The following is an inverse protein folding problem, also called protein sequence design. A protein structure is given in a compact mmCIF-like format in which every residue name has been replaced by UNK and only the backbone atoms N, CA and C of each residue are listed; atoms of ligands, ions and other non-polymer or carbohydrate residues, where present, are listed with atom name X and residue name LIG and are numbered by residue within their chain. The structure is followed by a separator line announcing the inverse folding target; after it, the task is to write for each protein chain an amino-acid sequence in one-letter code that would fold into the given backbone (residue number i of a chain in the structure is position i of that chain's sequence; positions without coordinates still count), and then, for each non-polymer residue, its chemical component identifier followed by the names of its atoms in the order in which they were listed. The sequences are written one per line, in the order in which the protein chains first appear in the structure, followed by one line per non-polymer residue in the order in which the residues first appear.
data_IF_027917670838
#
_entry.id   IF_027917670838
#
_cell.length_a   1.000
_cell.length_b   1.000
_cell.length_c   1.000
_cell.angle_alpha   90.00
_cell.angle_beta   90.00
_cell.angle_gamma   90.00
#
_symmetry.space_group_name_H-M   'P 1'
#
loop_
_entity.id
_entity.type
_entity.pdbx_description
1 polymer ?
#
# COMPACT_ATOMS: atom_id res chain seq x y z
N UNK A 1 -25.55 -9.49 17.16
CA UNK A 1 -25.00 -10.26 15.60
C UNK A 1 -23.63 -8.82 15.54
N UNK A 2 -23.92 -7.53 15.25
CA UNK A 2 -22.93 -6.37 14.85
C UNK A 2 -21.71 -6.75 15.45
N UNK A 3 -21.49 -6.77 16.68
CA UNK A 3 -20.43 -6.88 17.31
C UNK A 3 -19.84 -8.55 17.64
N UNK A 4 -20.47 -9.08 16.64
CA UNK A 4 -19.65 -10.72 16.52
C UNK A 4 -18.86 -9.95 15.08
N UNK A 5 -19.49 -9.49 14.40
CA UNK A 5 -18.45 -9.42 12.85
C UNK A 5 -17.43 -8.06 13.21
N UNK A 6 -17.53 -7.35 13.95
CA UNK A 6 -17.12 -6.11 14.36
C UNK A 6 -15.74 -6.92 14.84
N UNK A 7 -15.67 -7.46 15.91
CA UNK A 7 -14.78 -8.65 16.55
C UNK A 7 -13.80 -9.46 15.74
N UNK A 8 -14.37 -9.97 14.46
CA UNK A 8 -14.04 -10.57 13.06
C UNK A 8 -13.20 -10.13 12.70
N UNK A 9 -13.15 -8.53 12.47
CA UNK A 9 -12.58 -7.40 11.39
C UNK A 9 -11.36 -7.42 12.05
N UNK A 10 -11.14 -7.59 13.63
CA UNK A 10 -10.13 -7.20 14.25
C UNK A 10 -9.01 -7.94 14.64
N UNK A 11 -9.36 -9.62 13.47
CA UNK A 11 -8.08 -10.78 13.93
C UNK A 11 -7.45 -10.55 13.07
N UNK A 12 -5.82 -10.27 13.53
CA UNK A 12 -5.04 -10.54 12.57
C UNK A 12 -3.99 -9.72 11.98
N UNK A 13 -3.37 -9.70 11.04
CA UNK A 13 -2.36 -8.59 11.15
C UNK A 13 -3.19 -7.79 10.14
N UNK A 14 -2.16 -6.69 9.98
CA UNK A 14 -2.91 -4.77 9.32
C UNK A 14 -2.10 -5.31 8.44
N UNK A 15 -2.72 -4.75 6.94
CA UNK A 15 -2.34 -3.66 5.98
C UNK A 15 -2.64 -2.38 5.90
N UNK A 16 -2.30 -1.67 6.57
CA UNK A 16 -2.60 -0.06 6.94
C UNK A 16 -1.79 0.73 7.24
N UNK A 17 -1.78 1.83 6.54
CA UNK A 17 -1.08 3.03 7.01
C UNK A 17 -0.73 3.61 8.62
N UNK A 18 0.25 4.67 8.76
CA UNK A 18 0.09 4.33 10.53
C UNK A 18 -0.87 5.62 10.63
N UNK A 19 -1.44 6.60 10.07
CA UNK A 19 -2.35 7.35 10.14
C UNK A 19 -3.66 6.97 10.33
N UNK A 20 -4.11 6.06 9.32
CA UNK A 20 -5.22 5.40 9.41
C UNK A 20 -5.50 4.96 10.69
N UNK A 21 -4.41 4.23 11.13
CA UNK A 21 -4.32 3.26 12.51
C UNK A 21 -4.48 3.91 13.46
N UNK A 22 -3.65 5.53 13.61
CA UNK A 22 -3.57 5.95 14.52
C UNK A 22 -5.14 6.83 15.24
N UNK A 23 -6.04 7.12 14.16
CA UNK A 23 -7.27 7.13 14.16
C UNK A 23 -8.45 5.97 14.00
N UNK A 24 -8.03 5.05 13.90
CA UNK A 24 -9.17 4.38 14.11
C UNK A 24 -8.99 3.83 15.86
N UNK A 25 -7.77 3.60 16.29
CA UNK A 25 -7.03 2.87 17.48
C UNK A 25 -8.16 3.28 18.73
N UNK A 26 -8.40 4.68 19.24
CA UNK A 26 -9.23 5.37 19.84
C UNK A 26 -10.60 4.83 19.83
N UNK A 27 -11.43 4.65 18.70
CA UNK A 27 -12.41 4.20 18.27
C UNK A 27 -12.71 2.71 18.63
N UNK A 28 -11.70 2.01 18.37
CA UNK A 28 -11.40 0.81 18.36
C UNK A 28 -11.38 0.26 20.49
N UNK A 29 -10.78 1.23 20.87
CA UNK A 29 -10.24 1.10 22.54
C UNK A 29 -11.55 1.62 23.31
N UNK A 30 -12.74 2.45 22.80
CA UNK A 30 -13.62 2.88 23.16
C UNK A 30 -14.80 1.73 23.12
N UNK A 31 -15.01 0.85 21.95
CA UNK A 31 -15.85 0.09 21.93
C UNK A 31 -15.46 -1.39 22.22
N UNK A 32 -14.30 -1.50 22.65
CA UNK A 32 -13.94 -2.62 23.20
C UNK A 32 -13.83 -2.54 25.07
N UNK A 33 -13.87 -1.52 25.19
CA UNK A 33 -14.38 -0.73 26.62
C UNK A 33 -15.43 -0.79 27.00
N UNK A 34 -16.54 -1.10 26.11
CA UNK A 34 -17.81 -0.99 26.32
C UNK A 34 -18.75 0.43 26.20
N UNK A 35 -17.82 1.73 25.86
CA UNK A 35 -18.36 2.81 25.40
C UNK A 35 -18.89 2.71 24.73
N UNK A 36 -20.07 3.15 24.28
CA UNK A 36 -21.39 3.44 23.92
C UNK A 36 -20.49 4.96 22.59
N UNK A 37 -19.83 4.01 21.39
CA UNK A 37 -19.75 5.18 20.45
C UNK A 37 -20.81 5.59 19.61
N UNK A 38 -21.52 6.49 19.69
CA UNK A 38 -22.29 7.51 18.91
C UNK A 38 -21.66 7.57 17.86
N UNK A 39 -21.95 6.58 16.48
CA UNK A 39 -21.69 6.82 14.61
C UNK A 39 -23.02 7.16 14.51
N UNK A 40 -23.09 8.95 14.61
CA UNK A 40 -23.84 9.83 13.57
C UNK A 40 -24.21 8.93 12.73
N UNK A 41 -25.32 8.77 11.53
CA UNK A 41 -25.19 8.44 10.49
C UNK A 41 -24.94 9.81 9.59
N UNK A 42 -23.18 9.51 9.11
CA UNK A 42 -23.09 10.41 7.91
C UNK A 42 -23.61 9.79 6.93
N UNK A 43 -23.55 10.34 5.68
CA UNK A 43 -24.40 11.02 4.35
C UNK A 43 -24.24 9.31 4.45
N UNK A 44 -25.65 8.79 3.54
CA UNK A 44 -25.96 7.05 3.12
C UNK A 44 -24.36 6.90 2.30
N UNK A 45 -23.76 6.19 2.72
CA UNK A 45 -22.52 5.70 2.04
C UNK A 45 -22.65 5.41 0.18
N UNK A 46 -22.65 5.66 -0.88
CA UNK A 46 -23.03 4.82 -1.75
C UNK A 46 -21.97 4.15 -2.14
N UNK A 47 -22.26 2.81 -2.32
CA UNK A 47 -20.96 1.38 -2.45
C UNK A 47 -21.12 1.62 -3.98
N UNK A 48 -22.14 1.51 -4.59
CA UNK A 48 -21.66 1.97 -6.16
C UNK A 48 -22.82 2.66 -7.11
N UNK A 49 -22.60 2.89 -8.10
CA UNK A 49 -23.38 4.03 -9.15
C UNK A 49 -23.07 3.45 -10.30
N UNK A 50 -24.14 3.54 -11.59
CA UNK A 50 -23.61 3.27 -12.81
C UNK A 50 -24.04 4.77 -14.01
N UNK A 51 -22.45 5.61 -14.28
CA UNK A 51 -22.64 6.28 -15.15
C UNK A 51 -23.03 5.84 -16.90
N UNK A 52 -23.69 7.01 -17.69
CA UNK A 52 -23.59 6.60 -19.16
C UNK A 52 -22.18 6.43 -19.45
N UNK A 53 -21.63 5.39 -20.57
CA UNK A 53 -20.79 5.66 -21.32
C UNK A 53 -20.60 6.91 -22.37
N UNK A 54 -19.94 7.80 -22.20
CA UNK A 54 -19.64 8.47 -23.21
C UNK A 54 -19.27 7.92 -24.27
N UNK A 55 -19.95 7.39 -25.58
CA UNK A 55 -19.45 6.92 -26.95
C UNK A 55 -19.17 8.17 -27.76
N UNK A 56 -17.54 7.76 -28.19
CA UNK A 56 -17.26 8.93 -28.89
C UNK A 56 -18.01 8.32 -31.06
N UNK A 57 -19.10 8.26 -30.85
CA UNK A 57 -20.03 8.55 -32.18
C UNK A 57 -20.27 7.53 -33.21
N UNK A 58 -20.77 6.13 -32.00
CA UNK A 58 -21.27 5.14 -33.20
C UNK A 58 -22.87 5.07 -32.34
N UNK A 59 -24.13 5.21 -32.78
CA UNK A 59 -25.24 5.02 -32.59
C UNK A 59 -25.47 3.09 -32.82
N UNK A 60 -25.24 2.32 -31.93
CA UNK A 60 -24.92 0.86 -31.90
C UNK A 60 -27.09 0.73 -32.16
N UNK A 61 -27.05 0.17 -33.26
CA UNK A 61 -28.21 -0.37 -33.54
C UNK A 61 -29.63 -0.47 -32.55
N UNK A 62 -28.56 -1.32 -30.97
CA UNK A 62 -29.71 -2.01 -30.44
C UNK A 62 -30.33 -1.49 -29.24
N UNK A 63 -30.03 0.07 -29.38
CA UNK A 63 -30.82 0.99 -28.77
C UNK A 63 -30.59 1.47 -26.70
N UNK A 64 -29.54 -0.18 -26.32
CA UNK A 64 -29.48 0.07 -24.88
C UNK A 64 -27.96 1.07 -24.55
N UNK A 65 -28.47 1.36 -23.72
CA UNK A 65 -27.40 3.29 -23.52
C UNK A 65 -26.14 1.88 -22.51
N UNK A 66 -24.95 2.14 -22.79
CA UNK A 66 -23.48 1.60 -22.84
C UNK A 66 -22.81 2.38 -21.27
N UNK A 67 -23.11 1.43 -19.92
CA UNK A 67 -22.65 1.95 -18.66
C UNK A 67 -21.44 1.65 -18.08
N UNK A 68 -20.89 2.46 -17.20
CA UNK A 68 -19.47 2.23 -16.71
C UNK A 68 -20.34 2.13 -15.17
N UNK A 69 -20.08 0.59 -14.69
CA UNK A 69 -19.89 0.86 -13.07
C UNK A 69 -18.71 1.66 -12.00
N UNK A 70 -19.03 2.09 -11.02
CA UNK A 70 -18.11 2.72 -10.16
C UNK A 70 -18.47 2.11 -9.15
N UNK A 71 -17.05 2.06 -8.22
CA UNK A 71 -17.30 1.12 -7.08
C UNK A 71 -16.23 1.76 -6.08
N UNK A 72 -17.10 2.25 -5.05
CA UNK A 72 -16.38 3.39 -4.23
C UNK A 72 -15.46 2.91 -3.17
N UNK A 73 -14.32 2.79 -2.93
CA UNK A 73 -13.64 1.74 -1.44
C UNK A 73 -13.03 3.03 -1.12
N UNK A 74 -13.80 3.30 0.39
CA UNK A 74 -13.27 4.63 0.95
C UNK A 74 -12.48 4.21 2.49
N UNK A 75 -11.90 4.95 3.84
CA UNK A 75 -11.55 4.17 4.67
C UNK A 75 -11.20 3.16 5.11
N UNK A 76 -11.03 2.65 6.47
CA UNK A 76 -9.96 1.87 6.53
C UNK A 76 -11.15 0.30 6.03
N UNK A 77 -10.03 -0.21 5.55
CA UNK A 77 -10.42 -2.01 4.75
C UNK A 77 -10.99 -3.11 5.92
N UNK A 78 -11.97 -3.45 5.85
CA UNK A 78 -12.61 -4.46 6.58
C UNK A 78 -12.91 -5.71 5.77
N UNK A 79 -13.30 -7.17 5.99
CA UNK A 79 -13.50 -7.68 5.36
C UNK A 79 -15.23 -8.00 5.28
N UNK A 80 -15.56 -7.83 6.52
CA UNK A 80 -17.26 -7.79 6.47
C UNK A 80 -17.81 -6.71 6.72
N UNK A 81 -19.11 -6.06 6.21
CA UNK A 81 -19.54 -4.48 6.61
C UNK A 81 -19.51 -4.17 8.01
N UNK A 82 -19.09 -2.89 8.60
CA UNK A 82 -19.11 -2.81 9.50
C UNK A 82 -19.35 -1.22 9.66
N UNK A 83 -20.44 -0.64 11.05
CA UNK A 83 -20.90 1.11 11.18
C UNK A 83 -21.22 1.34 9.77
N UNK A 84 -21.94 1.07 8.85
CA UNK A 84 -22.70 1.75 7.94
C UNK A 84 -21.51 1.11 6.60
N UNK A 85 -20.56 1.48 6.77
CA UNK A 85 -19.44 1.02 5.71
C UNK A 85 -19.41 -0.75 5.45
N UNK A 86 -19.15 -0.78 3.82
CA UNK A 86 -19.34 -1.86 3.33
C UNK A 86 -17.88 -2.73 3.36
N UNK A 87 -17.51 -3.63 3.95
CA UNK A 87 -16.80 -4.64 3.48
C UNK A 87 -16.16 -5.02 2.01
N UNK A 88 -14.81 -5.54 2.46
CA UNK A 88 -14.50 -6.20 1.02
C UNK A 88 -15.16 -7.25 0.55
N UNK A 89 -16.05 -7.59 1.36
CA UNK A 89 -16.64 -8.90 0.81
C UNK A 89 -18.32 -8.64 0.31
N UNK A 90 -18.53 -7.72 0.03
CA UNK A 90 -19.62 -6.98 -0.02
C UNK A 90 -19.35 -6.21 -1.61
N UNK A 91 -18.09 -5.54 -1.35
CA UNK A 91 -17.47 -4.86 -2.89
C UNK A 91 -17.37 -5.76 -3.68
N UNK A 92 -16.55 -7.02 -3.37
CA UNK A 92 -16.45 -8.42 -4.43
C UNK A 92 -17.69 -9.00 -5.14
N UNK A 93 -18.46 -8.71 -3.89
CA UNK A 93 -20.11 -8.97 -4.61
C UNK A 93 -20.83 -8.09 -5.84
N UNK A 94 -20.63 -6.83 -5.23
CA UNK A 94 -21.07 -5.93 -6.06
C UNK A 94 -20.08 -5.53 -7.65
N UNK A 95 -18.76 -5.90 -7.60
CA UNK A 95 -18.01 -5.63 -8.92
C UNK A 95 -18.67 -6.96 -9.65
N UNK A 96 -18.67 -8.05 -9.11
CA UNK A 96 -19.30 -9.60 -9.84
C UNK A 96 -20.42 -9.37 -10.40
N UNK A 97 -21.64 -8.94 -9.75
CA UNK A 97 -22.82 -8.53 -10.09
C UNK A 97 -22.69 -8.08 -11.34
N UNK A 98 -22.15 -6.46 -11.37
CA UNK A 98 -22.22 -5.56 -12.27
C UNK A 98 -21.24 -6.41 -13.51
N UNK A 99 -20.04 -7.45 -13.25
CA UNK A 99 -19.66 -7.50 -14.45
C UNK A 99 -20.24 -8.31 -15.25
N UNK A 100 -21.56 -9.25 -14.58
CA UNK A 100 -22.54 -9.88 -15.38
C UNK A 100 -23.36 -9.36 -15.96
N UNK A 101 -23.59 -7.86 -15.47
CA UNK A 101 -24.16 -6.99 -16.55
C UNK A 101 -24.59 -6.49 -17.66
N UNK A 102 -25.13 -7.02 -18.81
CA UNK A 102 -24.46 -7.15 -20.14
C UNK A 102 -24.86 -5.56 -20.89
N UNK A 103 -25.25 -4.67 -19.97
CA UNK A 103 -25.14 -3.21 -20.34
C UNK A 103 -24.39 -2.06 -19.53
N UNK A 104 -23.11 -3.13 -18.64
CA UNK A 104 -22.17 -2.80 -18.26
C UNK A 104 -20.60 -2.77 -19.02
N UNK A 105 -19.83 -1.96 -19.77
CA UNK A 105 -18.57 -1.95 -20.57
C UNK A 105 -17.66 -2.12 -19.68
N UNK A 106 -17.77 -1.51 -18.32
CA UNK A 106 -16.32 -1.91 -17.68
C UNK A 106 -16.64 -1.22 -16.18
N UNK A 107 -15.05 -1.12 -15.30
CA UNK A 107 -15.59 -0.91 -13.83
C UNK A 107 -14.89 0.37 -13.66
N UNK A 108 -14.95 0.91 -12.58
CA UNK A 108 -13.80 2.05 -11.91
C UNK A 108 -13.85 1.94 -10.93
N UNK A 109 -12.92 1.67 -10.07
CA UNK A 109 -12.90 1.95 -8.27
C UNK A 109 -12.45 3.18 -7.54
N UNK A 110 -13.19 3.71 -7.37
CA UNK A 110 -12.86 4.85 -7.09
C UNK A 110 -11.87 4.87 -5.49
N UNK A 111 -11.27 5.14 -5.09
CA UNK A 111 -10.09 4.81 -4.34
C UNK A 111 -9.56 5.95 -2.99
N UNK A 112 -9.90 6.02 -1.90
CA UNK A 112 -9.15 6.82 -0.88
C UNK A 112 -9.02 6.31 0.43
N UNK A 113 -8.07 5.00 0.64
CA UNK A 113 -8.02 4.09 1.55
C UNK A 113 -6.36 4.03 2.55
N UNK A 114 -6.39 4.72 3.46
CA UNK A 114 -5.06 3.93 3.74
C UNK A 114 -4.81 2.02 4.27
N UNK A 115 -5.92 1.87 3.89
CA UNK A 115 -5.21 -0.15 3.62
C UNK A 115 -7.07 -0.20 4.96
N UNK A 116 -6.15 -1.62 5.24
CA UNK A 116 -6.64 -2.46 6.50
C UNK A 116 -6.42 -3.59 6.71
N UNK A 117 -7.30 -4.53 7.48
CA UNK A 117 -7.63 -5.68 7.76
C UNK A 117 -6.40 -6.73 6.75
N UNK A 118 -5.56 -7.43 6.68
CA UNK A 118 -4.86 -8.21 5.70
C UNK A 118 -5.87 -9.84 5.35
N UNK A 119 -7.16 -9.94 6.04
CA UNK A 119 -8.01 -10.58 5.61
C UNK A 119 -8.99 -10.06 4.77
N UNK A 120 -9.05 -8.61 4.49
CA UNK A 120 -9.64 -7.77 3.61
C UNK A 120 -9.52 -7.73 1.99
N UNK A 121 -8.21 -8.33 1.53
CA UNK A 121 -7.58 -8.01 0.92
C UNK A 121 -8.47 -9.34 -0.25
N UNK A 122 -7.97 -10.84 -0.35
CA UNK A 122 -8.29 -11.62 -0.37
C UNK A 122 -9.25 -11.62 -1.73
N UNK A 123 -10.50 -11.19 -0.99
CA UNK A 123 -12.00 -11.25 -1.75
C UNK A 123 -12.52 -10.22 -3.05
N UNK A 124 -11.41 -9.20 -2.53
CA UNK A 124 -11.66 -8.01 -3.26
C UNK A 124 -10.37 -8.01 -4.74
N UNK A 125 -9.31 -8.44 -4.42
CA UNK A 125 -8.26 -8.49 -5.40
C UNK A 125 -8.71 -9.53 -6.38
N UNK A 126 -9.50 -10.84 -5.29
CA UNK A 126 -9.44 -11.98 -6.61
C UNK A 126 -10.97 -11.54 -7.62
N UNK A 127 -11.72 -10.65 -7.11
CA UNK A 127 -13.03 -9.82 -7.36
C UNK A 127 -12.79 -9.72 -9.17
N UNK A 128 -11.49 -8.70 -8.67
CA UNK A 128 -10.80 -7.38 -9.55
C UNK A 128 -10.27 -8.37 -10.73
N UNK A 129 -9.38 -9.65 -10.17
CA UNK A 129 -8.88 -10.42 -11.08
C UNK A 129 -9.74 -11.09 -12.29
N UNK A 130 -10.68 -11.30 -11.51
CA UNK A 130 -11.50 -12.51 -12.43
C UNK A 130 -12.57 -11.67 -12.75
N UNK A 131 -12.59 -10.46 -13.25
CA UNK A 131 -13.46 -9.66 -13.68
C UNK A 131 -13.02 -10.09 -15.48
N UNK A 132 -14.03 -10.18 -16.47
CA UNK A 132 -14.41 -10.46 -17.70
C UNK A 132 -14.22 -9.15 -18.34
N UNK A 133 -14.96 -8.07 -17.94
CA UNK A 133 -14.54 -6.25 -18.11
C UNK A 133 -13.25 -5.26 -18.16
N UNK A 134 -13.02 -4.91 -18.22
CA UNK A 134 -11.84 -4.03 -17.95
C UNK A 134 -11.87 -3.25 -16.43
N UNK A 135 -10.99 -3.48 -15.42
CA UNK A 135 -11.45 -2.81 -14.52
C UNK A 135 -10.07 -1.59 -13.73
N UNK A 136 -10.74 -0.38 -14.05
CA UNK A 136 -9.90 0.48 -14.02
C UNK A 136 -9.75 1.04 -12.51
N UNK A 137 -8.54 1.58 -11.65
CA UNK A 137 -8.70 2.21 -10.70
C UNK A 137 -8.34 3.58 -10.72
N UNK A 138 -8.76 4.31 -9.97
CA UNK A 138 -8.77 5.97 -9.65
C UNK A 138 -8.86 6.77 -8.44
N UNK A 139 -7.39 7.17 -8.21
CA UNK A 139 -7.52 7.07 -6.97
C UNK A 139 -7.06 8.59 -6.41
N UNK A 140 -8.27 8.83 -5.64
CA UNK A 140 -8.98 9.95 -5.38
C UNK A 140 -8.42 10.54 -4.12
N UNK A 141 -7.63 10.18 -3.16
CA UNK A 141 -6.78 11.09 -2.12
C UNK A 141 -5.79 9.58 -1.95
N UNK A 142 -5.79 9.15 -1.07
CA UNK A 142 -4.71 7.78 -0.61
C UNK A 142 -5.28 6.12 -1.16
N UNK A 143 -4.38 5.72 -1.70
CA UNK A 143 -4.09 4.44 -2.23
C UNK A 143 -2.84 3.64 -1.56
N UNK A 144 -3.12 3.02 -0.15
CA UNK A 144 -1.54 2.98 0.59
C UNK A 144 -2.21 1.50 1.10
N UNK A 145 -1.43 0.47 1.33
CA UNK A 145 -0.89 -0.63 2.07
C UNK A 145 -2.34 -1.97 1.37
N UNK A 146 -3.18 -2.10 1.90
CA UNK A 146 -4.40 -3.51 1.67
C UNK A 146 -5.13 -3.01 0.23
N UNK A 147 -5.01 -1.14 0.21
CA UNK A 147 -5.60 -0.71 -1.00
C UNK A 147 -5.09 -0.91 -2.30
N UNK A 148 -3.91 -0.33 -2.25
CA UNK A 148 -3.01 -0.20 -3.13
C UNK A 148 -2.33 -2.03 -3.84
N UNK A 149 -2.70 -3.17 -2.57
CA UNK A 149 -2.42 -4.46 -2.40
C UNK A 149 -3.69 -5.06 -3.58
N UNK A 150 -5.44 -4.03 -3.81
CA UNK A 150 -6.39 -4.78 -4.27
C UNK A 150 -5.88 -4.06 -5.89
N UNK A 151 -5.91 -2.90 -5.62
CA UNK A 151 -5.84 -1.87 -6.91
C UNK A 151 -5.29 -2.54 -8.07
N UNK A 152 -3.73 -2.97 -7.45
CA UNK A 152 -2.54 -3.79 -8.00
C UNK A 152 -2.74 -4.60 -9.30
N UNK A 153 -4.16 -5.35 -9.09
CA UNK A 153 -5.19 -6.00 -10.04
C UNK A 153 -5.62 -5.50 -10.93
N UNK A 154 -5.55 -4.05 -10.87
CA UNK A 154 -6.81 -3.29 -12.17
C UNK A 154 -5.45 -3.38 -13.46
N UNK A 155 -6.29 -2.92 -14.65
CA UNK A 155 -5.51 -2.98 -15.69
C UNK A 155 -4.61 -1.69 -16.06
N UNK A 156 -5.35 -1.03 -15.33
CA UNK A 156 -4.85 0.90 -14.90
C UNK A 156 -5.06 1.31 -13.77
N UNK A 157 -4.22 2.11 -13.28
CA UNK A 157 -4.20 3.10 -11.91
C UNK A 157 -3.84 4.18 -12.50
N UNK A 158 -4.84 5.05 -12.16
CA UNK A 158 -4.70 6.89 -12.51
C UNK A 158 -4.92 7.23 -10.92
N UNK A 159 -4.20 8.49 -10.49
CA UNK A 159 -4.13 9.35 -9.90
C UNK A 159 -4.68 10.16 -10.31
N UNK A 160 -6.20 11.16 -9.21
CA UNK A 160 -6.53 12.49 -9.12
C UNK A 160 -5.20 13.61 -9.06
N UNK A 161 -5.10 13.48 -8.21
CA UNK A 161 -3.67 14.57 -7.78
C UNK A 161 -2.07 14.34 -7.92
N UNK A 162 -1.22 15.08 -8.09
CA UNK A 162 -0.05 15.04 -8.10
C UNK A 162 0.68 14.69 -6.45
N UNK A 163 0.09 14.88 -5.50
CA UNK A 163 0.16 14.83 -4.32
C UNK A 163 -0.56 13.93 -3.61
N UNK A 164 -1.34 12.85 -4.57
CA UNK A 164 -2.17 11.63 -3.80
C UNK A 164 -1.05 10.96 -3.02
N UNK A 165 -1.27 10.37 -1.52
CA UNK A 165 -0.33 9.39 -1.52
C UNK A 165 -0.91 7.81 -1.86
N UNK A 166 0.83 7.20 -1.78
CA UNK A 166 0.58 5.94 -2.80
C UNK A 166 1.67 5.03 -2.16
N UNK A 167 1.17 3.92 -1.98
CA UNK A 167 2.46 2.89 -1.54
C UNK A 167 2.13 2.13 0.20
N UNK A 168 3.14 1.99 0.95
CA UNK A 168 2.95 1.48 2.02
C UNK A 168 3.17 -0.13 2.04
N UNK A 169 3.38 -0.73 1.19
CA UNK A 169 3.73 -1.67 0.75
C UNK A 169 4.55 -2.42 1.92
N UNK A 170 4.02 -3.39 3.24
CA UNK A 170 3.81 -4.00 4.20
C UNK A 170 2.54 -4.53 4.95
N UNK A 171 3.61 -5.56 6.03
CA UNK A 171 2.23 -5.66 6.76
C UNK A 171 2.73 -5.61 8.54
N UNK A 172 1.81 -5.39 9.38
CA UNK A 172 2.05 -4.98 10.10
C UNK A 172 1.18 -5.74 11.41
N UNK A 173 1.22 -5.96 12.86
CA UNK A 173 0.17 -6.11 14.18
C UNK A 173 0.62 -5.17 15.32
N UNK A 174 -0.60 -4.93 15.67
CA UNK A 174 -0.03 -4.42 16.69
C UNK A 174 -0.91 -4.80 18.11
N UNK A 175 -0.52 -5.01 19.00
CA UNK A 175 -0.59 -6.07 20.31
C UNK A 175 -0.87 -5.20 21.59
N UNK A 176 -1.84 -5.49 21.74
CA UNK A 176 -2.49 -4.83 23.36
C UNK A 176 -2.85 -5.69 24.06
N UNK A 177 -2.23 -6.01 25.23
CA UNK A 177 -2.84 -6.62 25.96
C UNK A 177 -2.18 -7.50 27.64
N UNK A 178 -2.08 -8.35 28.00
CA UNK A 178 -0.78 -9.02 28.87
C UNK A 178 -0.79 -10.11 28.92
N UNK A 179 0.63 -10.56 28.93
CA UNK A 179 1.19 -11.98 28.49
C UNK A 179 0.56 -12.73 29.34
N UNK A 180 0.60 -14.37 29.74
CA UNK A 180 0.28 -15.13 29.83
C UNK A 180 -0.23 -15.48 31.03
N UNK A 181 0.12 -14.59 32.06
CA UNK A 181 -0.07 -14.24 33.37
C UNK A 181 -0.23 -12.68 33.66
N UNK A 182 -1.05 -11.68 34.55
CA UNK A 182 -0.78 -10.41 34.76
C UNK A 182 -1.69 -10.17 35.66
N UNK A 183 -1.08 -9.65 36.74
CA UNK A 183 -2.13 -8.66 37.80
C UNK A 183 -2.17 -7.54 37.53
N UNK A 184 -3.48 -6.23 37.94
CA UNK A 184 -3.67 -5.50 37.16
C UNK A 184 -3.58 -4.83 38.82
N UNK A 185 -3.28 -3.30 38.38
CA UNK A 185 -3.86 -2.46 39.94
C UNK A 185 -4.25 -2.82 40.97
N UNK A 186 -5.82 -3.21 40.59
CA UNK A 186 -6.59 -3.25 41.47
C UNK A 186 -6.64 -4.75 41.82
N UNK A 187 -5.64 -5.39 41.67
CA UNK A 187 -5.22 -6.93 42.33
C UNK A 187 -5.85 -8.09 41.20
N UNK A 188 -6.91 -7.90 40.43
CA UNK A 188 -7.38 -9.04 39.38
C UNK A 188 -6.58 -9.27 38.64
N UNK A 189 -6.56 -10.48 38.50
CA UNK A 189 -5.74 -11.93 38.06
C UNK A 189 -6.38 -11.96 36.46
N UNK A 190 -5.35 -11.64 35.69
CA UNK A 190 -5.99 -12.19 34.13
C UNK A 190 -4.55 -13.60 33.81
N UNK A 191 -5.46 -14.46 33.52
CA UNK A 191 -4.55 -15.41 32.97
C UNK A 191 -4.88 -17.00 31.88
N UNK A 192 -4.13 -17.04 30.96
CA UNK A 192 -4.32 -17.95 30.58
C UNK A 192 -3.96 -19.61 30.15
N UNK A 193 -4.66 -20.19 30.69
CA UNK A 193 -4.20 -21.52 30.85
C UNK A 193 -4.24 -22.41 29.63
N UNK A 194 -3.11 -22.94 29.18
CA UNK A 194 -3.17 -23.99 27.99
C UNK A 194 -3.31 -25.23 28.59
N UNK A 195 -3.67 -26.24 27.52
CA UNK A 195 -3.21 -27.68 28.02
C UNK A 195 -1.80 -28.35 27.48
N UNK A 196 -1.53 -29.10 28.05
CA UNK A 196 -0.06 -29.80 28.10
C UNK A 196 0.54 -30.16 26.22
N UNK A 197 -0.64 -30.76 25.96
CA UNK A 197 -0.86 -30.66 24.18
C UNK A 197 -0.87 -29.58 23.38
N UNK A 198 -1.43 -28.65 24.35
CA UNK A 198 -1.42 -27.07 23.42
C UNK A 198 -0.23 -25.88 23.67
N UNK A 199 0.72 -26.70 23.32
CA UNK A 199 2.32 -25.87 24.15
C UNK A 199 2.50 -24.55 22.65
N UNK A 200 1.92 -25.18 21.56
CA UNK A 200 2.49 -23.80 20.99
C UNK A 200 1.24 -23.13 20.58
N UNK A 201 0.09 -23.35 20.98
CA UNK A 201 -0.81 -22.50 20.92
C UNK A 201 -0.65 -21.29 21.28
N UNK A 202 -1.01 -20.28 20.54
CA UNK A 202 -0.64 -18.55 20.57
C UNK A 202 0.41 -18.64 21.12
N UNK A 203 1.43 -19.29 20.79
CA UNK A 203 3.18 -19.27 21.49
C UNK A 203 3.04 -17.77 20.75
N UNK A 204 3.20 -17.44 19.22
CA UNK A 204 3.74 -16.60 18.41
C UNK A 204 3.52 -14.88 19.26
N UNK A 205 1.71 -15.04 19.54
CA UNK A 205 1.68 -13.67 20.50
C UNK A 205 2.02 -13.85 21.88
N UNK A 206 2.42 -14.48 22.33
CA UNK A 206 2.28 -14.46 23.63
C UNK A 206 3.79 -14.10 24.05
N UNK A 207 4.96 -15.00 23.21
CA UNK A 207 6.21 -14.59 22.94
C UNK A 207 6.10 -12.81 22.42
N UNK A 208 5.47 -12.13 21.68
CA UNK A 208 5.34 -11.22 21.55
C UNK A 208 5.45 -10.32 22.60
N UNK A 209 4.09 -9.98 22.88
CA UNK A 209 3.67 -9.60 24.29
C UNK A 209 4.92 -9.61 25.32
N UNK A 210 5.57 -10.80 25.09
CA UNK A 210 7.20 -10.66 26.47
C UNK A 210 8.36 -9.96 25.77
N UNK A 211 8.24 -9.39 24.60
CA UNK A 211 9.09 -8.44 23.55
C UNK A 211 9.94 -9.56 22.80
N UNK A 212 9.67 -10.98 22.67
CA UNK A 212 10.29 -11.81 21.80
C UNK A 212 8.89 -11.70 20.65
N UNK A 213 9.63 -11.10 19.84
CA UNK A 213 8.69 -11.08 18.36
C UNK A 213 9.32 -12.12 17.20
N UNK A 214 10.35 -12.42 17.43
CA UNK A 214 10.95 -13.67 16.73
C UNK A 214 9.86 -14.73 15.64
N UNK A 215 9.01 -15.00 16.35
CA UNK A 215 8.17 -16.14 15.97
C UNK A 215 7.10 -15.19 15.00
N UNK A 216 6.31 -14.67 15.56
CA UNK A 216 5.26 -14.02 14.79
C UNK A 216 5.77 -13.04 13.50
N UNK A 217 7.11 -12.64 13.95
CA UNK A 217 7.87 -12.05 12.37
C UNK A 217 7.79 -13.49 11.20
N UNK A 218 8.66 -14.76 11.51
CA UNK A 218 8.75 -15.96 10.73
C UNK A 218 7.29 -16.44 10.52
N UNK A 219 6.79 -16.50 11.67
CA UNK A 219 5.42 -17.46 10.79
C UNK A 219 4.12 -16.94 11.03
N UNK A 220 4.33 -15.64 10.64
CA UNK A 220 3.15 -14.74 9.83
C UNK A 220 3.33 -13.56 9.62
N UNK A 221 4.30 -12.67 9.78
CA UNK A 221 4.18 -11.29 9.39
C UNK A 221 5.13 -11.23 7.96
N UNK A 222 6.36 -11.82 8.04
CA UNK A 222 7.20 -12.49 6.67
C UNK A 222 6.61 -12.74 5.77
N UNK A 223 5.96 -14.12 5.92
CA UNK A 223 5.29 -15.07 4.74
C UNK A 223 3.97 -13.64 3.66
N UNK A 224 3.27 -13.09 4.52
CA UNK A 224 2.71 -12.27 4.22
C UNK A 224 3.18 -10.41 3.48
N UNK A 225 4.09 -10.23 3.86
CA UNK A 225 5.09 -9.65 3.22
C UNK A 225 5.85 -10.02 2.25
N UNK A 226 6.23 -10.82 2.33
CA UNK A 226 6.44 -11.60 1.02
C UNK A 226 5.58 -11.97 -0.35
N UNK A 227 4.26 -12.34 0.12
CA UNK A 227 3.40 -12.50 -0.82
C UNK A 227 3.06 -11.31 -1.33
N UNK A 228 3.06 -10.02 -0.37
CA UNK A 228 2.35 -8.82 -0.82
C UNK A 228 3.18 -8.63 -2.02
N UNK A 229 4.85 -8.49 -1.25
CA UNK A 229 5.89 -8.23 -2.22
C UNK A 229 5.84 -8.68 -3.63
N UNK A 230 5.97 -10.23 -3.43
CA UNK A 230 5.82 -10.95 -5.01
C UNK A 230 4.62 -10.36 -5.69
N UNK A 231 3.45 -10.21 -5.44
CA UNK A 231 2.06 -9.98 -6.34
C UNK A 231 2.00 -8.67 -6.66
N UNK A 232 3.04 -7.28 -5.77
CA UNK A 232 3.24 -6.15 -6.32
C UNK A 232 3.82 -5.87 -7.39
N UNK A 233 4.76 -7.21 -7.68
CA UNK A 233 6.02 -7.07 -8.37
C UNK A 233 5.40 -7.70 -9.76
N UNK A 234 4.40 -8.56 -9.62
CA UNK A 234 4.06 -8.94 -10.58
C UNK A 234 3.11 -8.37 -11.44
N UNK A 235 1.76 -7.63 -10.48
CA UNK A 235 0.73 -6.85 -11.18
C UNK A 235 2.05 -5.52 -11.71
N UNK A 236 2.72 -5.03 -11.06
CA UNK A 236 3.68 -3.66 -10.88
C UNK A 236 4.83 -3.40 -11.42
N UNK A 237 5.28 -4.23 -12.79
CA UNK A 237 6.77 -4.21 -12.77
C UNK A 237 7.84 -3.45 -12.72
N UNK A 238 7.43 -2.14 -12.77
CA UNK A 238 8.12 -0.75 -12.89
C UNK A 238 8.33 -0.55 -11.16
N UNK A 239 8.34 -1.10 -10.21
CA UNK A 239 7.76 -1.17 -9.31
C UNK A 239 9.39 -1.85 -8.68
N UNK A 240 10.16 -0.81 -7.58
CA UNK A 240 11.24 -1.19 -7.63
C UNK A 240 11.79 -1.94 -5.51
N UNK A 241 12.59 -2.50 -5.66
CA UNK A 241 12.69 -3.67 -4.21
C UNK A 241 12.62 -2.36 -3.11
N UNK A 242 13.64 -1.52 -3.74
CA UNK A 242 13.09 0.35 -2.43
C UNK A 242 11.81 0.47 -2.26
N UNK A 243 11.15 0.55 -3.38
CA UNK A 243 9.65 1.02 -3.02
C UNK A 243 8.71 0.42 -2.51
N UNK A 244 8.88 -1.13 -2.32
CA UNK A 244 8.25 -1.82 -1.67
C UNK A 244 8.73 -2.00 0.05
N UNK A 245 9.24 -1.47 0.07
CA UNK A 245 9.79 -1.70 1.77
C UNK A 245 8.91 -0.56 2.47
N UNK A 246 7.81 -0.36 2.95
CA UNK A 246 6.50 0.03 3.48
C UNK A 246 6.58 1.92 3.46
N UNK A 247 7.03 2.16 2.74
CA UNK A 247 6.87 4.05 2.53
C UNK A 247 5.94 4.12 1.87
N UNK A 248 5.15 5.24 1.70
CA UNK A 248 4.18 6.20 1.18
C UNK A 248 5.07 6.99 0.62
N UNK A 249 4.26 7.36 -0.81
CA UNK A 249 5.09 8.61 -2.04
C UNK A 249 3.78 9.38 -2.19
N UNK A 250 4.42 10.41 -2.95
CA UNK A 250 3.45 11.07 -3.74
C UNK A 250 3.38 10.80 -5.45
N UNK A 251 2.10 10.28 -5.77
CA UNK A 251 1.50 10.13 -7.17
C UNK A 251 2.80 10.43 -8.20
N UNK A 252 3.05 11.69 -8.35
CA UNK A 252 4.02 11.97 -9.04
C UNK A 252 5.09 11.61 -9.14
N UNK A 253 6.11 10.81 -8.08
CA UNK A 253 7.13 10.42 -7.68
C UNK A 253 6.86 8.84 -8.13
N UNK A 254 5.80 8.28 -8.55
CA UNK A 254 5.87 6.94 -8.77
C UNK A 254 5.13 6.68 -9.91
N UNK A 255 5.05 7.49 -11.11
CA UNK A 255 4.60 6.99 -11.85
C UNK A 255 5.11 6.28 -13.00
N UNK A 256 4.51 5.46 -13.43
CA UNK A 256 5.33 4.33 -14.28
C UNK A 256 5.96 3.02 -13.38
N UNK A 257 5.49 2.94 -11.73
CA UNK A 257 6.07 2.33 -11.15
C UNK A 257 4.44 1.66 -10.46
N UNK A 258 3.84 1.80 -9.26
CA UNK A 258 2.79 2.07 -8.37
C UNK A 258 1.48 2.48 -9.60
N UNK A 259 1.78 3.46 -10.06
CA UNK A 259 0.64 4.30 -11.02
C UNK A 259 1.16 4.04 -12.54
N UNK A 260 -0.28 4.56 -13.63
CA UNK A 260 0.71 4.39 -14.62
C UNK A 260 0.52 5.92 -15.15
N UNK A 261 -0.52 6.50 -14.40
CA UNK A 261 -0.69 8.29 -14.98
C UNK A 261 -1.34 9.17 -13.94
N UNK A 262 -1.34 10.27 -13.84
CA UNK A 262 -1.84 11.59 -13.10
C UNK A 262 -3.04 11.63 -14.34
N UNK A 263 -4.39 11.88 -13.79
CA UNK A 263 -5.53 12.12 -14.71
C UNK A 263 -6.65 12.29 -13.82
N UNK A 264 -7.49 12.98 -14.90
CA UNK A 264 -9.17 13.15 -14.26
C UNK A 264 -9.85 12.09 -14.10
N UNK A 265 -10.92 12.37 -13.76
CA UNK A 265 -12.01 10.81 -13.92
C UNK A 265 -12.61 10.80 -15.23
N UNK A 266 -12.74 11.53 -15.80
CA UNK A 266 -12.87 11.50 -17.69
C UNK A 266 -11.70 10.50 -18.75
N UNK A 267 -10.41 10.53 -17.69
CA UNK A 267 -9.47 9.98 -18.17
C UNK A 267 -9.18 8.42 -17.76
N UNK A 268 -10.36 8.17 -16.50
CA UNK A 268 -10.19 6.58 -16.15
C UNK A 268 -11.65 6.24 -16.85
N UNK A 269 -12.64 6.98 -17.13
CA UNK A 269 -13.56 6.45 -18.41
C UNK A 269 -13.20 6.38 -19.35
N UNK A 270 -12.05 7.29 -20.14
CA UNK A 270 -11.44 6.95 -21.73
C UNK A 270 -10.70 5.71 -21.66
N UNK A 271 -9.85 5.71 -20.40
CA UNK A 271 -9.13 4.10 -20.12
C UNK A 271 -10.47 2.92 -20.35
N UNK A 272 -11.48 3.46 -19.64
CA UNK A 272 -12.20 1.94 -19.75
C UNK A 272 -12.75 2.02 -20.71
N UNK A 273 -12.97 2.67 -21.53
CA UNK A 273 -13.61 2.72 -23.11
C UNK A 273 -12.57 2.25 -23.91
N UNK A 274 -11.27 2.54 -24.05
CA UNK A 274 -10.04 1.98 -24.81
C UNK A 274 -9.99 0.78 -24.37
N UNK A 275 -10.25 0.07 -23.27
CA UNK A 275 -9.86 -1.42 -22.85
C UNK A 275 -10.49 -2.09 -23.47
N UNK A 276 -12.22 -1.69 -23.07
CA UNK A 276 -13.57 -2.63 -23.76
C UNK A 276 -13.45 -2.62 -25.05
N UNK A 277 -13.15 -1.76 -26.07
CA UNK A 277 -13.08 -2.04 -27.25
C UNK A 277 -12.56 -3.14 -27.89
N UNK A 278 -13.44 -3.60 -29.13
CA UNK A 278 -13.00 -4.86 -29.65
C UNK A 278 -11.66 -4.95 -30.53
N UNK A 279 -10.64 -5.73 -30.39
CA UNK A 279 -9.68 -5.81 -30.33
C UNK A 279 -9.02 -5.17 -31.82
N UNK A 280 -10.48 -5.50 -32.69
CA UNK A 280 -9.85 -5.61 -34.26
C UNK A 280 -11.05 -4.66 -34.82
N UNK A 281 -11.18 -3.55 -34.25
CA UNK A 281 -11.61 -2.03 -35.64
C UNK A 281 -10.56 -1.13 -35.46
N UNK A 282 -9.91 -0.96 -36.41
CA UNK A 282 -8.88 0.19 -36.69
C UNK A 282 -9.56 1.36 -36.29
N UNK A 283 -9.88 2.01 -34.92
CA UNK A 283 -10.83 3.04 -34.51
C UNK A 283 -9.91 4.12 -35.42
N UNK A 284 -10.99 4.92 -36.02
CA UNK A 284 -10.36 6.13 -36.90
C UNK A 284 -10.23 7.21 -35.64
N UNK A 285 -8.44 6.83 -35.14
CA UNK A 285 -8.54 8.34 -34.00
C UNK A 285 -7.98 9.88 -34.80
N UNK A 286 -9.53 10.57 -33.89
CA UNK A 286 -9.17 11.52 -34.52
C UNK A 286 -7.88 12.73 -33.81
N UNK A 287 -7.35 13.56 -34.80
CA UNK A 287 -6.10 13.96 -34.97
C UNK A 287 -6.53 14.75 -33.70
N UNK A 288 -6.89 15.03 -32.49
CA UNK A 288 -6.82 15.13 -31.19
C UNK A 288 -5.91 14.23 -30.47
N UNK A 289 -6.13 12.72 -30.43
CA UNK A 289 -4.85 11.77 -29.81
C UNK A 289 -3.43 11.86 -30.31
N UNK A 290 -3.24 12.40 -31.48
CA UNK A 290 -1.57 13.08 -32.23
C UNK A 290 -0.92 13.75 -31.11
N UNK A 291 -1.66 14.69 -30.06
CA UNK A 291 -1.05 15.11 -29.16
C UNK A 291 0.13 14.15 -28.04
N UNK A 292 -0.39 13.18 -28.12
CA UNK A 292 0.13 11.83 -27.06
C UNK A 292 1.45 11.19 -27.20
N UNK A 293 1.57 11.54 -28.86
CA UNK A 293 2.95 10.55 -29.47
C UNK A 293 3.68 11.90 -29.61
N UNK A 294 4.08 12.57 -28.67
CA UNK A 294 5.08 13.77 -29.00
C UNK A 294 6.70 13.72 -29.96
N UNK A 295 7.24 12.21 -29.31
CA UNK A 295 8.36 11.60 -30.06
C UNK A 295 7.82 11.36 -31.22
N UNK A 296 6.92 10.63 -31.62
CA UNK A 296 6.60 10.07 -32.82
C UNK A 296 6.39 11.12 -33.75
N UNK A 297 5.58 12.43 -33.00
CA UNK A 297 5.62 13.64 -34.06
C UNK A 297 6.80 14.48 -34.46
N UNK A 298 7.96 14.23 -32.97
CA UNK A 298 8.83 15.10 -33.85
C UNK A 298 9.37 14.50 -34.57
N UNK A 299 9.84 13.21 -34.61
CA UNK A 299 10.17 12.47 -35.31
C UNK A 299 9.59 12.55 -36.83
N UNK A 300 8.28 12.58 -37.03
CA UNK A 300 7.67 13.01 -38.15
C UNK A 300 7.70 14.49 -38.87
N UNK A 301 7.84 15.04 -37.95
CA UNK A 301 8.21 16.86 -38.50
C UNK A 301 9.34 16.64 -38.82
N UNK A 302 10.53 16.08 -38.26
CA UNK A 302 11.69 15.99 -38.77
C UNK A 302 12.10 15.19 -40.26
N UNK A 303 11.44 14.29 -40.35
CA UNK A 303 11.32 13.62 -41.58
C UNK A 303 10.05 14.21 -42.59
N UNK A 304 9.32 15.62 -41.73
CA UNK A 304 8.80 16.31 -42.97
C UNK A 304 7.95 15.61 -43.75
N UNK A 305 6.78 14.59 -43.08
CA UNK A 305 5.82 13.66 -43.22
C UNK A 305 4.78 14.59 -42.87
N UNK A 306 3.85 14.85 -44.13
CA UNK A 306 2.65 15.45 -44.68
C UNK A 306 1.38 13.67 -43.98
N UNK A 307 0.37 14.33 -43.53
CA UNK A 307 -0.97 13.07 -42.92
C UNK A 307 -1.65 13.63 -44.41
N UNK A 308 -2.81 12.87 -44.66
CA UNK A 308 -3.81 13.08 -45.52
C UNK A 308 -4.88 13.62 -44.17
N UNK A 309 -6.44 13.80 -44.76
CA UNK A 309 -7.38 14.01 -44.50
C UNK A 309 -8.05 12.57 -43.47
N UNK A 310 -7.54 11.53 -44.44
CA UNK A 310 -8.06 10.05 -43.20
C UNK A 310 -6.61 9.72 -43.02
N UNK A 311 -5.49 10.29 -42.43
CA UNK A 311 -5.11 10.03 -41.59
C UNK A 311 -3.55 8.91 -42.05
N UNK A 312 -3.98 8.65 -43.16
CA UNK A 312 -2.81 7.75 -43.77
C UNK A 312 -2.02 8.83 -44.13
N UNK A 313 -0.92 8.46 -44.15
CA UNK A 313 1.28 9.15 -44.82
C UNK A 313 1.67 8.20 -46.03
N UNK A 314 1.70 8.76 -46.91
CA UNK A 314 2.84 8.18 -47.90
C UNK A 314 4.39 8.34 -47.69
N UNK A 315 5.24 7.77 -47.45
CA UNK A 315 6.31 7.92 -46.98
C UNK A 315 7.74 7.71 -48.43
N UNK A 316 8.31 8.93 -48.51
CA UNK A 316 9.18 8.83 -49.88
C UNK A 316 10.07 7.52 -49.26
N UNK A 317 11.31 7.58 -50.04
CA UNK A 317 12.35 6.46 -49.63
C UNK A 317 13.51 7.46 -48.92
N UNK A 318 13.40 8.94 -49.03
CA UNK A 318 14.79 9.20 -48.35
C UNK A 318 13.69 9.69 -46.93
N UNK A 319 12.34 9.83 -46.89
CA UNK A 319 11.67 9.65 -44.72
C UNK A 319 12.06 8.19 -44.44
N UNK A 320 11.87 7.13 -45.33
CA UNK A 320 11.88 5.61 -44.61
C UNK A 320 13.58 5.80 -44.00
N UNK A 321 14.27 5.69 -45.13
CA UNK A 321 15.80 6.11 -44.54
C UNK A 321 16.48 7.06 -43.33
N UNK A 322 15.71 8.35 -43.46
CA UNK A 322 15.93 8.69 -42.15
C UNK A 322 15.24 8.61 -40.54
N UNK A 323 13.81 7.54 -41.56
CA UNK A 323 12.88 7.29 -40.28
C UNK A 323 14.08 5.72 -39.14
N UNK A 324 14.59 5.18 -40.21
CA UNK A 324 15.50 3.92 -39.99
C UNK A 324 16.83 4.13 -39.48
N UNK A 325 17.15 5.60 -39.61
CA UNK A 325 18.70 6.14 -39.07
C UNK A 325 18.06 6.54 -37.48
N UNK A 326 17.34 7.29 -37.52
CA UNK A 326 16.87 7.76 -36.15
C UNK A 326 16.27 6.33 -35.25
N UNK A 327 15.44 5.21 -35.92
CA UNK A 327 15.66 4.14 -35.10
C UNK A 327 16.88 3.56 -34.35
N UNK A 328 17.91 3.51 -35.47
CA UNK A 328 19.14 3.00 -34.93
C UNK A 328 20.04 3.61 -34.39
N UNK A 329 20.13 5.07 -34.07
CA UNK A 329 20.58 5.96 -33.31
C UNK A 329 19.76 5.79 -31.76
N UNK A 330 18.41 5.59 -32.03
CA UNK A 330 17.94 5.23 -30.70
C UNK A 330 17.88 4.22 -29.82
N UNK A 331 18.55 2.95 -30.39
CA UNK A 331 18.82 1.71 -30.63
C UNK A 331 20.63 1.81 -29.97
N UNK A 332 21.17 2.32 -30.51
CA UNK A 332 22.55 3.12 -30.37
C UNK A 332 22.42 3.05 -28.33
N UNK A 333 21.38 4.45 -28.55
CA UNK A 333 21.92 4.55 -27.13
C UNK A 333 21.25 4.16 -26.19
N UNK A 334 20.21 3.47 -26.49
CA UNK A 334 19.64 1.90 -25.44
C UNK A 334 20.45 1.70 -25.38
N UNK A 335 21.32 0.93 -26.09
CA UNK A 335 22.68 0.56 -25.71
C UNK A 335 24.01 0.37 -24.86
N UNK A 336 23.93 1.90 -25.18
CA UNK A 336 25.12 2.67 -24.00
C UNK A 336 24.47 3.00 -22.37
N UNK A 337 23.07 3.40 -22.83
CA UNK A 337 22.29 3.46 -21.74
C UNK A 337 22.37 2.54 -20.38
N UNK A 338 22.51 1.49 -21.50
CA UNK A 338 21.86 -0.38 -20.38
C UNK A 338 23.23 -0.58 -19.63
N UNK A 339 24.67 -0.16 -21.36
CA UNK A 339 26.12 -0.58 -20.46
C UNK A 339 26.23 0.10 -19.14
N UNK A 340 26.05 1.69 -19.28
CA UNK A 340 26.54 2.32 -18.19
C UNK A 340 25.96 1.92 -17.04
N UNK A 341 24.28 1.61 -16.63
CA UNK A 341 23.65 1.48 -15.93
C UNK A 341 24.10 -0.34 -15.14
N UNK A 342 24.46 -1.15 -16.16
CA UNK A 342 25.35 -2.35 -15.43
C UNK A 342 26.28 -2.15 -15.13
N UNK A 343 27.25 -1.18 -15.24
CA UNK A 343 29.02 -0.43 -14.50
C UNK A 343 28.04 0.23 -13.62
N UNK A 344 26.81 0.85 -13.18
CA UNK A 344 27.11 1.71 -12.16
C UNK A 344 26.25 0.37 -10.95
N UNK A 345 25.80 -0.39 -11.60
CA UNK A 345 25.01 -1.39 -10.75
C UNK A 345 26.83 -2.48 -9.93
N UNK A 346 27.62 -2.51 -10.95
CA UNK A 346 28.56 -3.45 -10.68
C UNK A 346 29.64 -2.73 -9.30
N UNK A 347 29.41 -1.37 -9.88
CA UNK A 347 29.91 -0.30 -8.95
C UNK A 347 29.55 -0.07 -7.64
N UNK A 348 28.08 -0.21 -7.71
CA UNK A 348 27.21 -0.09 -6.44
C UNK A 348 27.76 -1.67 -5.57
N UNK A 349 27.43 -2.76 -6.43
CA UNK A 349 27.98 -4.10 -5.49
C UNK A 349 28.84 -3.93 -4.75
N UNK A 350 30.11 -3.54 -5.69
CA UNK A 350 31.41 -3.04 -4.83
C UNK A 350 31.60 -2.52 -3.48
N UNK A 351 30.69 -1.44 -3.59
CA UNK A 351 30.40 -0.43 -2.37
C UNK A 351 29.49 -0.94 -1.28
N UNK A 352 28.74 -1.87 -1.61
CA UNK A 352 28.05 -2.40 -0.59
C UNK A 352 28.85 -4.02 -0.10
N UNK A 353 29.84 -4.59 -0.56
CA UNK A 353 30.81 -5.63 -0.10
C UNK A 353 31.80 -4.91 0.96
N UNK A 354 32.32 -3.36 0.43
CA UNK A 354 33.17 -2.75 1.13
C UNK A 354 32.63 -2.12 2.56
N UNK A 355 31.33 -1.81 2.31
CA UNK A 355 30.39 -0.94 3.61
C UNK A 355 30.53 -2.55 4.76
N UNK A 356 30.07 -3.78 4.21
CA UNK A 356 30.14 -5.00 4.78
C UNK A 356 31.00 -5.54 5.98
N UNK A 357 32.44 -5.03 4.62
CA UNK A 357 33.51 -5.32 5.38
C UNK A 357 34.10 -4.08 6.24
N UNK A 358 33.57 -3.09 6.06
CA UNK A 358 33.82 -2.14 7.12
C UNK A 358 33.20 -1.97 8.68
N UNK A 359 31.71 -2.43 8.34
CA UNK A 359 30.72 -3.16 9.46
C UNK A 359 31.57 -4.09 9.94
N UNK A 360 31.83 -4.75 9.85
CA UNK A 360 32.45 -6.11 10.22
C UNK A 360 33.29 -5.94 10.91
N UNK A 361 34.62 -5.15 10.48
CA UNK A 361 36.04 -4.46 10.96
C UNK A 361 35.97 -3.63 12.09
N UNK A 362 34.76 -2.82 12.14
CA UNK A 362 34.21 -2.17 12.96
C UNK A 362 33.38 -2.77 14.21
N UNK A 363 32.72 -4.22 13.99
CA UNK A 363 32.62 -4.26 15.32
C UNK A 363 33.14 -5.38 15.65
N UNK A 364 34.49 -6.14 15.05
CA UNK A 364 35.76 -6.19 15.73
C UNK A 364 36.38 -5.47 16.16
N UNK A 365 36.80 -4.21 16.53
CA UNK A 365 37.32 -2.79 16.51
C UNK A 365 36.48 -2.59 18.12
N UNK A 366 35.21 -3.23 18.54
CA UNK A 366 34.38 -2.63 19.37
C UNK A 366 34.60 -3.52 20.29
N UNK A 367 34.71 -4.98 19.90
CA UNK A 367 34.72 -5.67 20.57
C UNK A 367 35.88 -6.17 21.21
N UNK A 368 37.10 -5.68 20.77
CA UNK A 368 38.19 -5.45 21.37
C UNK A 368 38.62 -4.29 22.51
N UNK A 369 37.99 -3.51 21.63
CA UNK A 369 37.91 -2.20 23.04
C UNK A 369 37.38 -2.51 24.32
N UNK A 370 35.93 -3.32 24.05
CA UNK A 370 35.37 -3.88 25.32
C UNK A 370 35.93 -4.75 25.91
N UNK A 371 36.98 -5.42 25.10
CA UNK A 371 37.69 -6.59 26.16
C UNK A 371 39.12 -5.95 26.90
N UNK A 372 39.64 -5.03 25.96
CA UNK A 372 40.53 -3.90 26.71
C UNK A 372 40.60 -2.97 27.58
N UNK A 373 38.78 -2.70 27.98
CA UNK A 373 38.36 -1.71 29.41
C UNK A 373 39.03 -2.40 30.78
N UNK A 374 39.64 -1.97 31.29
CA UNK A 374 39.92 -1.98 32.71
C UNK A 374 39.15 -2.26 32.96
N UNK A 375 38.94 -3.77 34.24
CA UNK A 375 37.73 -4.22 34.80
C UNK A 375 37.63 -2.55 36.14
N UNK A 376 36.95 -2.18 35.85
CA UNK A 376 36.70 -0.39 37.16
C UNK A 376 36.15 -1.33 38.00
N UNK A 377 36.48 -1.92 38.95
CA UNK A 377 36.42 -2.57 40.26
C UNK A 377 35.54 -1.56 41.16
N UNK A 378 34.12 -1.24 41.29
CA UNK A 378 33.69 -0.05 41.80
C UNK A 378 33.48 -1.02 43.05
N UNK A 379 34.16 -0.55 43.97
CA UNK A 379 34.18 -1.31 45.44
C UNK A 379 33.37 0.24 46.22
N UNK A 380 32.15 -0.29 46.18
CA UNK A 380 30.82 0.43 46.64
C UNK A 380 31.26 0.02 48.37
N UNK A 381 32.28 0.59 49.19
CA UNK A 381 31.94 0.29 50.37
C UNK A 381 30.10 1.24 50.53
N UNK A 382 29.16 0.33 50.61
CA UNK A 382 28.23 0.02 51.72
C UNK A 382 28.18 -0.04 53.41
N UNK A 383 27.68 1.06 53.56
CA UNK A 383 27.56 1.15 55.12
C UNK A 383 26.62 0.14 54.97
N UNK A 384 26.96 -0.61 56.57
CA UNK A 384 26.09 -1.48 56.89
C UNK A 384 24.06 -1.54 57.42
N UNK A 385 23.48 -2.24 56.66
CA UNK A 385 21.75 -1.97 56.30
C UNK A 385 21.56 -1.39 57.60
N UNK A 386 21.21 -0.15 57.83
CA UNK A 386 20.08 0.27 58.86
C UNK A 386 18.80 0.23 57.90
N UNK A 387 17.50 -0.14 58.51
CA UNK A 387 16.41 -0.52 58.18
C UNK A 387 15.57 0.66 57.27
N UNK A 388 15.74 0.92 56.39
CA UNK A 388 14.55 1.75 55.64
C UNK A 388 12.94 1.72 55.54
N UNK A 389 12.66 2.38 57.20
CA UNK A 389 11.43 2.85 57.06
C UNK A 389 11.29 4.05 57.01
N UNK A 390 10.64 4.14 56.21
CA UNK A 390 9.97 5.51 55.11
C UNK A 390 9.22 5.02 53.63
N UNK A 391 7.81 4.73 53.50
CA UNK A 391 7.36 4.88 52.73
C UNK A 391 7.13 5.91 52.17
N UNK A 392 7.86 6.72 50.72
CA UNK A 392 7.73 7.78 49.91
C UNK A 392 6.13 7.77 49.44
N UNK A 393 6.06 8.90 49.96
CA UNK A 393 4.17 9.21 49.92
C UNK A 393 4.15 9.59 48.14
N UNK A 394 3.26 9.25 47.37
CA UNK A 394 2.96 9.98 46.42
C UNK A 394 3.29 11.24 45.79
N UNK A 395 2.59 11.99 46.78
CA UNK A 395 3.21 13.35 46.18
C UNK A 395 5.01 13.51 46.26
N UNK A 396 5.30 12.80 47.00
CA UNK A 396 7.05 13.34 46.85
C UNK A 396 7.61 12.63 45.59
N UNK A 397 6.93 11.42 45.33
CA UNK A 397 7.26 10.70 44.10
C UNK A 397 7.12 11.65 43.12
N UNK A 398 6.02 12.85 43.17
CA UNK A 398 5.58 13.35 41.75
C UNK A 398 6.23 14.79 41.83
N UNK A 399 6.63 15.08 43.39
CA UNK A 399 7.67 16.53 43.27
C UNK A 399 8.87 16.08 42.60
N UNK A 400 9.74 14.89 43.09
CA UNK A 400 11.01 14.59 42.06
C UNK A 400 10.41 14.54 40.71
N UNK A 401 9.48 13.94 40.22
CA UNK A 401 9.37 13.59 39.10
C UNK A 401 9.30 15.69 38.29
N UNK A 402 8.42 16.05 38.74
CA UNK A 402 8.60 17.67 38.23
C UNK A 402 9.70 18.15 38.44
N UNK A 403 10.33 17.99 39.37
CA UNK A 403 12.04 19.21 39.26
C UNK A 403 12.89 18.16 38.51
N UNK A 404 12.93 17.12 37.99
CA UNK A 404 13.53 16.13 36.91
C UNK A 404 13.62 16.93 35.88
N UNK A 405 11.86 17.36 35.08
CA UNK A 405 11.23 18.09 34.03
C UNK A 405 11.39 19.21 33.79
N UNK A 406 12.11 19.53 34.96
CA UNK A 406 12.24 21.76 35.14
C UNK A 406 13.67 21.24 34.44
N UNK A 407 14.57 20.55 35.07
CA UNK A 407 16.59 20.77 34.29
C UNK A 407 16.35 19.78 33.14
N UNK A 408 15.36 19.27 32.22
CA UNK A 408 15.11 18.83 31.14
C UNK A 408 14.89 20.21 30.12
N UNK A 409 14.38 21.27 30.39
CA UNK A 409 14.27 22.34 29.47
C UNK A 409 15.16 23.26 29.54
N UNK A 410 16.35 23.06 29.65
CA UNK A 410 17.36 24.47 29.68
C UNK A 410 18.69 23.38 29.11
N UNK A 411 18.60 22.52 28.29
CA UNK A 411 19.23 21.53 27.53
C UNK A 411 19.17 22.23 25.98
#
# INVERSE_FOLDING_TARGET
MLLTRFAANLKGPWMIDAESAQVMLPVLKSILSGVPVSLEPEEKYTLSELIAARQAGSSSESGQESKIHILHLQGTMFRYDNCGMPGSKTMARALRQYDQDSSVIGHIIVADSGGGASSAVSDLAEAIRSCSKPVVGFIDGTAASACIYALSYCQKLIAHQPMNFIGCVGVMVELSGFSRYHKDADGEIYARIYADQSSEKNLEYEQALEGNASIIKETCLNPLAEQFIHDMKANRPGCTDDQLKGKTYFAKDVVGSFIDSIGTMDDAIDAVLQLAAPANEPTQKSLTTMKKYTHLMAIAVLAGLAFAEDGSATLTAEQLEALDQALADAAASTRTLTSERDSLRETLTQKDNRISELETSLDAAISKANNDAPEVTVTTNAPAAGEITGARTHEEAAAACAEFLKNFKNI
#
